data_IF_776350424070
#
_entry.id   IF_776350424070
#
_cell.length_a   1.000
_cell.length_b   1.000
_cell.length_c   1.000
_cell.angle_alpha   90.00
_cell.angle_beta   90.00
_cell.angle_gamma   90.00
#
_symmetry.space_group_name_H-M   'P 1'
#
loop_
_entity.id
_entity.type
_entity.pdbx_description
1 polymer ?
2 branched ?
3 non-polymer ?
4 non-polymer ?
5 water ?
#
# COMPACT_ATOMS: atom_id res chain seq x y z
N UNK A 32 -20.45 -5.21 20.18
CA UNK A 32 -20.98 -4.10 19.31
C UNK A 32 -20.60 -2.71 19.82
N UNK A 33 -19.29 -2.50 20.00
CA UNK A 33 -18.76 -1.25 20.57
C UNK A 33 -18.46 -0.18 19.51
N UNK A 34 -18.31 -0.61 18.25
CA UNK A 34 -17.89 0.29 17.17
C UNK A 34 -16.41 0.58 17.22
N UNK A 35 -15.64 -0.39 17.69
CA UNK A 35 -14.19 -0.26 17.81
C UNK A 35 -13.46 -1.43 17.13
N UNK A 36 -14.21 -2.42 16.63
CA UNK A 36 -13.66 -3.66 16.05
C UNK A 36 -12.87 -3.39 14.78
N UNK A 37 -11.86 -4.23 14.50
CA UNK A 37 -11.13 -4.16 13.21
C UNK A 37 -12.08 -4.41 12.04
N UNK A 38 -11.84 -3.72 10.91
CA UNK A 38 -12.57 -4.02 9.68
C UNK A 38 -11.67 -4.84 8.74
N UNK A 39 -12.17 -6.00 8.32
CA UNK A 39 -11.37 -6.93 7.54
C UNK A 39 -11.58 -6.78 6.03
N UNK A 40 -12.29 -5.71 5.65
CA UNK A 40 -12.41 -5.31 4.26
C UNK A 40 -11.68 -3.98 4.04
N UNK A 41 -10.83 -3.61 4.98
CA UNK A 41 -10.03 -2.38 4.91
C UNK A 41 -8.56 -2.79 4.91
N UNK A 42 -7.86 -2.41 3.83
CA UNK A 42 -6.49 -2.85 3.55
C UNK A 42 -5.56 -1.65 3.62
N UNK A 43 -4.50 -1.72 4.41
CA UNK A 43 -3.59 -0.58 4.56
C UNK A 43 -2.20 -0.95 4.08
N UNK A 44 -1.69 -0.19 3.09
CA UNK A 44 -0.43 -0.55 2.45
C UNK A 44 0.77 -0.26 3.35
N UNK A 45 1.57 -1.31 3.59
CA UNK A 45 2.59 -1.31 4.61
C UNK A 45 3.96 -1.71 4.04
N UNK A 46 4.98 -0.95 4.44
CA UNK A 46 6.35 -1.09 3.96
C UNK A 46 7.27 -1.50 5.10
N UNK A 47 8.08 -2.53 4.86
CA UNK A 47 8.99 -3.06 5.89
C UNK A 47 10.46 -2.89 5.48
N UNK A 48 10.74 -1.84 4.70
CA UNK A 48 12.08 -1.63 4.18
C UNK A 48 12.96 -0.64 4.99
N UNK A 49 12.48 -0.24 6.16
CA UNK A 49 13.22 0.71 7.00
C UNK A 49 14.21 -0.03 7.89
N UNK A 50 15.35 0.60 8.13
CA UNK A 50 16.37 -0.05 8.92
C UNK A 50 17.06 0.90 9.88
N UNK A 51 17.70 0.33 10.88
CA UNK A 51 18.64 1.06 11.71
C UNK A 51 20.04 0.47 11.52
N UNK A 52 21.05 1.32 11.69
CA UNK A 52 22.44 0.88 11.72
C UNK A 52 22.63 -0.28 12.70
N UNK A 53 21.98 -0.21 13.85
CA UNK A 53 22.10 -1.23 14.91
C UNK A 53 21.50 -2.58 14.52
N UNK A 54 20.30 -2.56 13.93
CA UNK A 54 19.60 -3.81 13.69
C UNK A 54 19.90 -4.33 12.29
N UNK A 55 20.08 -3.43 11.33
CA UNK A 55 20.15 -3.80 9.91
C UNK A 55 21.47 -3.48 9.21
N UNK A 56 22.36 -2.77 9.90
CA UNK A 56 23.66 -2.44 9.31
C UNK A 56 23.69 -1.06 8.68
N UNK A 57 22.51 -0.49 8.45
CA UNK A 57 22.39 0.87 7.92
C UNK A 57 20.99 1.42 8.18
N UNK A 58 20.86 2.74 8.15
CA UNK A 58 19.54 3.37 8.26
C UNK A 58 18.84 3.28 6.90
N UNK A 59 18.44 2.06 6.58
CA UNK A 59 17.94 1.68 5.27
C UNK A 59 16.66 2.45 4.97
N UNK A 60 16.56 2.98 3.75
CA UNK A 60 15.40 3.78 3.29
C UNK A 60 15.30 5.18 3.92
N UNK A 61 15.68 5.34 5.19
CA UNK A 61 15.85 6.71 5.74
C UNK A 61 16.91 7.45 4.93
N UNK A 62 17.95 6.72 4.52
CA UNK A 62 18.88 7.15 3.48
C UNK A 62 18.32 6.67 2.14
N UNK A 63 18.43 7.50 1.10
CA UNK A 63 17.77 7.25 -0.17
C UNK A 63 18.34 8.15 -1.25
N UNK A 64 18.47 7.60 -2.46
CA UNK A 64 18.95 8.35 -3.60
C UNK A 64 17.92 9.40 -3.97
N UNK A 65 18.39 10.55 -4.46
CA UNK A 65 17.48 11.55 -4.99
C UNK A 65 17.35 11.26 -6.47
N UNK A 66 16.12 11.07 -6.94
CA UNK A 66 15.89 10.70 -8.35
C UNK A 66 16.18 11.86 -9.31
N UNK A 67 16.86 11.56 -10.44
CA UNK A 67 17.04 12.59 -11.47
C UNK A 67 15.69 12.99 -12.07
N UNK A 68 15.61 14.21 -12.58
CA UNK A 68 14.44 14.68 -13.32
C UNK A 68 14.39 13.97 -14.68
N UNK A 69 13.26 13.28 -14.97
CA UNK A 69 13.11 12.62 -16.27
C UNK A 69 13.17 13.57 -17.46
N UNK A 70 12.79 14.84 -17.25
CA UNK A 70 12.87 15.85 -18.31
C UNK A 70 13.96 16.89 -18.04
N UNK A 71 14.99 16.51 -17.28
CA UNK A 71 15.95 17.48 -16.77
C UNK A 71 17.35 17.48 -17.37
N UNK A 72 17.53 16.77 -18.48
CA UNK A 72 18.83 16.75 -19.15
C UNK A 72 19.77 15.64 -18.68
N UNK A 73 20.96 15.61 -19.26
CA UNK A 73 21.84 14.44 -19.18
C UNK A 73 22.90 14.43 -18.06
N UNK A 74 23.43 15.58 -17.69
CA UNK A 74 24.53 15.59 -16.73
C UNK A 74 24.18 15.78 -15.27
N UNK A 75 23.07 15.18 -14.82
CA UNK A 75 22.58 15.41 -13.46
C UNK A 75 23.35 14.64 -12.38
N UNK A 76 23.79 15.38 -11.36
CA UNK A 76 24.35 14.80 -10.14
C UNK A 76 23.41 15.15 -8.97
N UNK A 77 22.30 14.40 -8.83
CA UNK A 77 21.24 14.76 -7.86
C UNK A 77 21.62 14.59 -6.40
N UNK A 78 22.48 13.61 -6.11
CA UNK A 78 22.92 13.36 -4.76
C UNK A 78 22.05 12.34 -4.05
N UNK A 79 22.23 12.24 -2.75
CA UNK A 79 21.45 11.33 -1.95
C UNK A 79 21.04 12.04 -0.65
N UNK A 80 20.06 11.48 0.02
CA UNK A 80 19.70 11.90 1.36
C UNK A 80 20.42 10.94 2.32
N UNK A 81 21.26 11.48 3.22
CA UNK A 81 22.16 10.61 4.01
C UNK A 81 21.46 9.73 5.06
N UNK A 82 20.23 10.09 5.43
CA UNK A 82 19.50 9.29 6.42
C UNK A 82 20.02 9.47 7.83
N UNK A 83 20.61 10.63 8.09
CA UNK A 83 20.98 11.03 9.43
C UNK A 83 19.73 11.45 10.19
N UNK A 84 19.85 11.68 11.49
CA UNK A 84 18.74 12.20 12.28
C UNK A 84 18.14 13.49 11.70
N UNK A 85 18.99 14.38 11.22
CA UNK A 85 18.54 15.69 10.72
C UNK A 85 17.97 15.59 9.30
N UNK A 86 18.44 14.60 8.55
CA UNK A 86 18.12 14.55 7.15
C UNK A 86 17.71 13.14 6.67
N UNK A 87 16.41 12.89 6.68
CA UNK A 87 15.85 11.61 6.25
C UNK A 87 15.09 11.79 4.95
N UNK A 88 14.79 10.69 4.27
CA UNK A 88 14.15 10.71 2.96
C UNK A 88 12.62 10.82 3.02
N UNK A 89 12.13 11.84 3.71
CA UNK A 89 10.70 12.11 3.79
C UNK A 89 10.49 13.61 3.96
N UNK A 90 9.37 14.13 3.49
CA UNK A 90 9.03 15.52 3.81
C UNK A 90 8.43 15.65 5.21
N UNK A 91 8.12 14.50 5.82
CA UNK A 91 7.62 14.40 7.20
C UNK A 91 8.61 13.70 8.13
N UNK A 92 8.31 13.67 9.42
CA UNK A 92 9.19 13.03 10.39
C UNK A 92 8.43 12.06 11.30
N UNK A 93 8.86 10.79 11.33
CA UNK A 93 8.17 9.77 12.13
C UNK A 93 8.25 10.05 13.62
N UNK A 94 7.11 9.91 14.30
CA UNK A 94 7.07 9.95 15.76
C UNK A 94 8.01 8.89 16.36
N UNK A 95 8.12 7.73 15.71
CA UNK A 95 8.99 6.65 16.18
C UNK A 95 10.46 6.81 15.80
N UNK A 96 10.79 7.87 15.07
CA UNK A 96 12.16 8.13 14.67
C UNK A 96 12.61 7.23 13.52
N UNK A 97 13.92 7.14 13.31
CA UNK A 97 14.47 6.32 12.23
C UNK A 97 14.43 4.85 12.64
N UNK A 98 13.22 4.28 12.61
CA UNK A 98 13.00 2.94 13.12
C UNK A 98 13.47 1.82 12.19
N UNK A 99 13.75 0.66 12.78
CA UNK A 99 13.96 -0.58 12.01
C UNK A 99 12.64 -1.34 11.87
N UNK A 100 12.34 -1.75 10.63
CA UNK A 100 11.21 -2.64 10.38
C UNK A 100 11.47 -4.05 10.91
N UNK A 101 12.71 -4.32 11.32
CA UNK A 101 13.06 -5.63 11.92
C UNK A 101 12.91 -5.66 13.46
N UNK A 102 12.56 -4.52 14.06
CA UNK A 102 12.52 -4.35 15.53
C UNK A 102 11.17 -4.80 16.08
N UNK A 103 11.17 -5.90 16.88
CA UNK A 103 9.91 -6.45 17.41
C UNK A 103 9.10 -5.41 18.17
N UNK A 104 9.78 -4.49 18.85
CA UNK A 104 9.09 -3.50 19.64
C UNK A 104 8.45 -2.39 18.76
N UNK A 105 9.07 -2.08 17.62
CA UNK A 105 8.47 -1.18 16.62
C UNK A 105 7.24 -1.87 16.01
N UNK A 106 7.38 -3.15 15.67
CA UNK A 106 6.24 -3.92 15.15
C UNK A 106 5.03 -3.94 16.10
N UNK A 107 5.27 -4.15 17.40
CA UNK A 107 4.19 -4.13 18.38
C UNK A 107 3.45 -2.79 18.36
N UNK A 108 4.20 -1.71 18.34
CA UNK A 108 3.61 -0.38 18.31
C UNK A 108 2.80 -0.16 17.03
N UNK A 109 3.29 -0.68 15.90
CA UNK A 109 2.59 -0.51 14.62
C UNK A 109 1.28 -1.27 14.64
N UNK A 110 1.29 -2.45 15.22
CA UNK A 110 0.07 -3.25 15.33
C UNK A 110 -0.96 -2.56 16.22
N UNK A 111 -0.48 -1.90 17.28
CA UNK A 111 -1.37 -1.12 18.16
C UNK A 111 -1.95 0.06 17.39
N UNK A 112 -1.15 0.65 16.49
CA UNK A 112 -1.63 1.74 15.61
C UNK A 112 -2.70 1.26 14.63
N UNK A 113 -2.51 0.04 14.09
CA UNK A 113 -3.53 -0.60 13.24
C UNK A 113 -4.83 -0.80 13.99
N UNK A 114 -4.72 -1.21 15.24
CA UNK A 114 -5.90 -1.41 16.09
C UNK A 114 -6.62 -0.09 16.31
N UNK A 115 -5.87 0.96 16.57
CA UNK A 115 -6.41 2.30 16.74
C UNK A 115 -7.17 2.76 15.48
N UNK A 116 -6.64 2.41 14.30
CA UNK A 116 -7.20 2.86 13.02
C UNK A 116 -8.34 1.97 12.54
N UNK A 117 -8.54 0.83 13.21
CA UNK A 117 -9.54 -0.18 12.83
C UNK A 117 -9.29 -0.83 11.47
N UNK A 118 -8.05 -0.74 11.01
CA UNK A 118 -7.67 -1.36 9.72
C UNK A 118 -7.26 -2.81 9.94
N UNK A 119 -8.14 -3.73 9.56
CA UNK A 119 -7.94 -5.15 9.86
C UNK A 119 -6.96 -5.91 8.99
N UNK A 120 -6.57 -5.35 7.84
CA UNK A 120 -5.61 -6.02 6.92
C UNK A 120 -4.40 -5.15 6.58
N UNK A 121 -3.22 -5.70 6.85
CA UNK A 121 -1.97 -5.09 6.51
C UNK A 121 -1.55 -5.69 5.16
N UNK A 122 -1.39 -4.83 4.16
CA UNK A 122 -1.04 -5.28 2.82
C UNK A 122 0.45 -5.05 2.62
N UNK A 123 1.21 -6.12 2.77
CA UNK A 123 2.65 -6.03 2.88
C UNK A 123 3.34 -5.94 1.52
N UNK A 124 4.12 -4.88 1.34
CA UNK A 124 4.95 -4.73 0.13
C UNK A 124 5.88 -5.93 0.03
N UNK A 125 5.97 -6.52 -1.17
CA UNK A 125 6.75 -7.73 -1.39
C UNK A 125 7.55 -7.61 -2.69
N UNK A 126 8.87 -7.57 -2.55
CA UNK A 126 9.80 -7.26 -3.65
C UNK A 126 10.64 -8.45 -4.13
N UNK A 127 10.33 -9.65 -3.62
CA UNK A 127 11.06 -10.87 -4.00
C UNK A 127 12.57 -10.72 -3.77
N UNK A 128 12.95 -10.28 -2.57
CA UNK A 128 14.36 -10.03 -2.29
C UNK A 128 15.19 -11.29 -2.06
N UNK A 129 14.50 -12.41 -1.87
CA UNK A 129 15.12 -13.73 -1.61
C UNK A 129 16.38 -13.62 -0.77
N UNK A 130 16.20 -13.09 0.43
CA UNK A 130 17.27 -13.06 1.41
C UNK A 130 16.70 -13.27 2.80
N UNK A 131 17.54 -13.73 3.70
CA UNK A 131 17.09 -14.18 5.01
C UNK A 131 16.55 -13.05 5.89
N UNK A 132 17.04 -11.82 5.70
CA UNK A 132 16.57 -10.71 6.53
C UNK A 132 15.11 -10.39 6.24
N UNK A 133 14.71 -10.50 4.96
CA UNK A 133 13.30 -10.31 4.62
C UNK A 133 12.40 -11.43 5.11
N UNK A 134 12.83 -12.67 4.93
CA UNK A 134 12.09 -13.82 5.46
C UNK A 134 11.84 -13.64 6.96
N UNK A 135 12.84 -13.15 7.68
CA UNK A 135 12.70 -12.91 9.12
C UNK A 135 11.62 -11.86 9.40
N UNK A 136 11.72 -10.73 8.69
CA UNK A 136 10.74 -9.66 8.85
C UNK A 136 9.31 -10.11 8.62
N UNK A 137 9.08 -10.90 7.57
CA UNK A 137 7.73 -11.38 7.26
C UNK A 137 7.15 -12.23 8.41
N UNK A 138 7.98 -13.12 8.95
CA UNK A 138 7.58 -13.90 10.13
C UNK A 138 7.26 -13.02 11.34
N UNK A 139 8.08 -12.00 11.59
CA UNK A 139 7.85 -11.11 12.75
C UNK A 139 6.52 -10.33 12.59
N UNK A 140 6.26 -9.88 11.37
CA UNK A 140 5.05 -9.14 11.02
C UNK A 140 3.81 -10.00 11.20
N UNK A 141 3.82 -11.19 10.63
CA UNK A 141 2.72 -12.14 10.87
C UNK A 141 2.47 -12.38 12.37
N UNK A 142 3.53 -12.72 13.11
CA UNK A 142 3.42 -12.97 14.55
C UNK A 142 2.86 -11.77 15.32
N UNK A 143 3.38 -10.58 15.03
CA UNK A 143 2.94 -9.36 15.73
C UNK A 143 1.51 -9.01 15.36
N UNK A 144 1.15 -9.19 14.08
CA UNK A 144 -0.22 -8.96 13.61
C UNK A 144 -1.20 -9.85 14.35
N UNK A 145 -0.87 -11.13 14.48
CA UNK A 145 -1.80 -12.08 15.03
C UNK A 145 -2.13 -11.77 16.49
N UNK A 146 -1.17 -11.23 17.23
CA UNK A 146 -1.38 -10.86 18.64
C UNK A 146 -2.49 -9.82 18.80
N UNK A 147 -2.75 -9.07 17.73
CA UNK A 147 -3.79 -8.06 17.75
C UNK A 147 -4.96 -8.37 16.82
N UNK A 148 -5.03 -9.63 16.34
CA UNK A 148 -6.06 -10.09 15.38
C UNK A 148 -6.01 -9.39 14.00
N UNK A 149 -4.90 -8.74 13.70
CA UNK A 149 -4.68 -8.17 12.36
C UNK A 149 -4.33 -9.28 11.35
N UNK A 150 -4.77 -9.11 10.10
CA UNK A 150 -4.47 -10.05 9.02
C UNK A 150 -3.40 -9.44 8.09
N UNK A 151 -2.70 -10.31 7.36
CA UNK A 151 -1.66 -9.88 6.43
C UNK A 151 -1.95 -10.49 5.06
N UNK A 152 -1.96 -9.66 4.01
CA UNK A 152 -1.87 -10.14 2.63
C UNK A 152 -0.63 -9.50 1.98
N UNK A 153 -0.30 -9.94 0.75
CA UNK A 153 0.92 -9.48 0.08
C UNK A 153 0.60 -8.59 -1.11
N UNK A 154 1.39 -7.52 -1.21
CA UNK A 154 1.30 -6.58 -2.33
C UNK A 154 2.49 -6.90 -3.25
N UNK A 155 2.20 -7.58 -4.36
CA UNK A 155 3.26 -8.15 -5.19
C UNK A 155 3.79 -7.09 -6.15
N UNK A 156 5.03 -6.68 -5.93
CA UNK A 156 5.61 -5.55 -6.66
C UNK A 156 6.28 -5.98 -7.99
N UNK A 157 6.57 -5.00 -8.86
CA UNK A 157 7.21 -5.35 -10.14
C UNK A 157 8.71 -5.69 -9.98
N UNK A 158 9.04 -6.87 -9.47
CA UNK A 158 10.43 -7.28 -9.29
C UNK A 158 11.08 -7.63 -10.63
N UNK A 159 12.43 -7.72 -10.70
CA UNK A 159 13.05 -7.92 -12.02
C UNK A 159 12.69 -9.25 -12.70
N UNK A 160 12.39 -9.19 -14.00
CA UNK A 160 11.98 -10.36 -14.78
C UNK A 160 10.68 -11.00 -14.29
N UNK A 161 9.86 -10.23 -13.55
CA UNK A 161 8.54 -10.72 -13.13
C UNK A 161 7.74 -11.09 -14.36
N UNK A 162 7.12 -12.26 -14.29
CA UNK A 162 6.32 -12.81 -15.38
C UNK A 162 5.35 -13.78 -14.74
N UNK A 163 4.40 -14.32 -15.50
CA UNK A 163 3.36 -15.13 -14.86
C UNK A 163 3.87 -16.45 -14.25
N UNK A 164 4.93 -17.01 -14.82
CA UNK A 164 5.50 -18.27 -14.34
C UNK A 164 6.14 -18.09 -12.94
N UNK A 165 7.07 -17.15 -12.83
CA UNK A 165 7.68 -16.91 -11.53
C UNK A 165 6.71 -16.26 -10.55
N UNK A 166 5.69 -15.57 -11.05
CA UNK A 166 4.63 -15.07 -10.16
C UNK A 166 3.91 -16.28 -9.54
N UNK A 167 3.57 -17.27 -10.35
CA UNK A 167 2.93 -18.49 -9.84
C UNK A 167 3.80 -19.19 -8.81
N UNK A 168 5.09 -19.28 -9.12
CA UNK A 168 6.05 -19.94 -8.25
C UNK A 168 6.15 -19.23 -6.89
N UNK A 169 6.10 -17.90 -6.93
CA UNK A 169 6.11 -17.08 -5.72
C UNK A 169 4.79 -17.11 -4.94
N UNK A 170 3.67 -17.18 -5.67
CA UNK A 170 2.36 -17.38 -5.03
C UNK A 170 2.32 -18.73 -4.30
N UNK A 171 2.80 -19.78 -4.96
CA UNK A 171 2.92 -21.09 -4.35
C UNK A 171 3.78 -21.03 -3.07
N UNK A 172 4.94 -20.40 -3.17
CA UNK A 172 5.86 -20.30 -2.04
C UNK A 172 5.23 -19.58 -0.84
N UNK A 173 4.51 -18.49 -1.12
CA UNK A 173 3.89 -17.66 -0.07
C UNK A 173 2.73 -18.39 0.59
N UNK A 174 1.87 -18.99 -0.22
CA UNK A 174 0.76 -19.77 0.30
C UNK A 174 1.27 -21.00 1.10
N UNK A 175 2.28 -21.69 0.57
CA UNK A 175 2.85 -22.85 1.26
C UNK A 175 3.54 -22.44 2.57
N UNK A 176 4.33 -21.39 2.53
CA UNK A 176 5.07 -20.96 3.70
C UNK A 176 4.17 -20.32 4.77
N UNK A 177 3.19 -19.52 4.34
CA UNK A 177 2.45 -18.68 5.28
C UNK A 177 0.94 -18.94 5.35
N UNK A 178 0.43 -19.78 4.46
CA UNK A 178 -1.01 -20.01 4.37
C UNK A 178 -1.60 -20.55 5.67
N UNK A 179 -0.77 -21.22 6.47
CA UNK A 179 -1.25 -21.79 7.74
C UNK A 179 -1.05 -20.86 8.93
N UNK A 180 -0.36 -19.74 8.73
CA UNK A 180 -0.22 -18.77 9.81
C UNK A 180 -1.61 -18.21 10.15
N UNK A 181 -1.94 -18.10 11.46
CA UNK A 181 -3.26 -17.58 11.82
C UNK A 181 -3.55 -16.15 11.33
N UNK A 182 -2.50 -15.37 11.07
CA UNK A 182 -2.69 -13.99 10.59
C UNK A 182 -2.80 -13.87 9.05
N UNK A 183 -2.59 -14.98 8.34
CA UNK A 183 -2.69 -14.97 6.87
C UNK A 183 -4.12 -14.68 6.41
N UNK A 184 -4.30 -13.61 5.62
CA UNK A 184 -5.62 -13.14 5.22
C UNK A 184 -6.32 -14.08 4.25
N UNK A 185 -7.61 -14.32 4.49
CA UNK A 185 -8.46 -14.99 3.52
C UNK A 185 -9.79 -14.27 3.43
N UNK A 186 -10.33 -14.17 2.22
CA UNK A 186 -11.70 -13.69 1.98
C UNK A 186 -12.55 -14.85 1.44
N UNK A 187 -13.62 -15.20 2.16
CA UNK A 187 -14.44 -16.36 1.83
C UNK A 187 -13.58 -17.56 1.41
N UNK A 188 -12.54 -17.84 2.21
CA UNK A 188 -11.66 -18.97 1.98
C UNK A 188 -10.50 -18.77 1.02
N UNK A 189 -10.41 -17.59 0.41
CA UNK A 189 -9.32 -17.35 -0.56
C UNK A 189 -8.31 -16.31 -0.11
N UNK A 190 -7.02 -16.56 -0.40
CA UNK A 190 -6.03 -15.52 -0.15
C UNK A 190 -6.28 -14.38 -1.13
N UNK A 191 -5.70 -13.23 -0.84
CA UNK A 191 -5.82 -12.10 -1.74
C UNK A 191 -4.46 -11.47 -1.97
N UNK A 192 -4.18 -11.15 -3.23
CA UNK A 192 -2.95 -10.44 -3.60
C UNK A 192 -3.31 -9.18 -4.37
N UNK A 193 -2.59 -8.10 -4.07
CA UNK A 193 -2.60 -6.91 -4.90
C UNK A 193 -1.39 -6.98 -5.81
N UNK A 194 -1.59 -6.70 -7.10
CA UNK A 194 -0.49 -6.76 -8.06
C UNK A 194 -0.20 -5.37 -8.60
N UNK A 195 0.91 -4.80 -8.14
CA UNK A 195 1.31 -3.46 -8.59
C UNK A 195 1.82 -3.49 -10.03
N UNK A 196 1.48 -2.43 -10.77
CA UNK A 196 1.86 -2.34 -12.20
C UNK A 196 1.59 -3.63 -12.98
N UNK A 197 0.39 -4.19 -12.78
CA UNK A 197 -0.04 -5.39 -13.48
C UNK A 197 -0.08 -5.17 -14.99
N UNK A 198 -0.38 -3.93 -15.41
CA UNK A 198 -0.53 -3.60 -16.84
C UNK A 198 0.77 -3.83 -17.64
N UNK A 199 1.91 -3.95 -16.94
CA UNK A 199 3.20 -4.24 -17.58
C UNK A 199 3.30 -5.68 -18.12
N UNK A 200 2.33 -6.51 -17.74
CA UNK A 200 2.26 -7.89 -18.23
C UNK A 200 1.03 -8.03 -19.13
N UNK A 201 1.23 -8.56 -20.32
CA UNK A 201 0.17 -8.73 -21.33
C UNK A 201 -0.97 -9.61 -20.84
N UNK A 202 -2.23 -9.26 -21.18
CA UNK A 202 -3.38 -10.11 -20.85
C UNK A 202 -3.26 -11.54 -21.35
N UNK A 203 -2.62 -11.76 -22.52
CA UNK A 203 -2.42 -13.13 -22.99
C UNK A 203 -1.53 -13.96 -22.05
N UNK A 204 -0.58 -13.30 -21.37
CA UNK A 204 0.19 -13.98 -20.30
C UNK A 204 -0.65 -14.20 -19.03
N UNK A 205 -1.31 -13.15 -18.56
CA UNK A 205 -2.17 -13.25 -17.36
C UNK A 205 -3.19 -14.37 -17.47
N UNK A 206 -3.74 -14.55 -18.66
CA UNK A 206 -4.79 -15.52 -18.83
C UNK A 206 -4.32 -16.97 -18.59
N UNK A 207 -3.04 -17.24 -18.82
CA UNK A 207 -2.44 -18.54 -18.57
C UNK A 207 -2.46 -18.86 -17.08
N UNK A 208 -2.37 -17.81 -16.27
CA UNK A 208 -2.34 -17.94 -14.82
C UNK A 208 -3.74 -17.81 -14.23
N UNK A 209 -4.55 -16.95 -14.82
CA UNK A 209 -5.78 -16.51 -14.16
C UNK A 209 -7.09 -17.01 -14.78
N UNK A 210 -7.01 -17.52 -16.00
CA UNK A 210 -8.19 -18.12 -16.60
C UNK A 210 -8.36 -19.55 -16.07
N UNK A 211 -9.62 -19.98 -15.83
CA UNK A 211 -9.83 -21.39 -15.46
C UNK A 211 -9.23 -22.36 -16.49
N UNK A 212 -9.13 -21.95 -17.76
CA UNK A 212 -8.50 -22.79 -18.80
C UNK A 212 -7.02 -22.54 -19.07
N UNK A 213 -6.43 -21.57 -18.37
CA UNK A 213 -5.02 -21.22 -18.55
C UNK A 213 -4.04 -22.37 -18.31
N UNK A 214 -2.99 -22.41 -19.13
CA UNK A 214 -1.97 -23.50 -19.07
C UNK A 214 -1.26 -23.67 -17.72
N UNK A 215 -1.12 -22.59 -16.96
CA UNK A 215 -0.59 -22.70 -15.60
C UNK A 215 -1.58 -22.13 -14.56
N UNK A 216 -2.86 -22.43 -14.76
CA UNK A 216 -3.89 -21.80 -13.95
C UNK A 216 -3.71 -22.02 -12.44
N UNK A 217 -4.12 -21.03 -11.65
CA UNK A 217 -4.28 -21.24 -10.21
C UNK A 217 -5.73 -21.51 -9.83
N UNK A 218 -6.66 -21.30 -10.76
CA UNK A 218 -8.09 -21.55 -10.49
C UNK A 218 -8.30 -23.03 -10.21
N UNK A 219 -9.12 -23.32 -9.21
CA UNK A 219 -9.42 -24.71 -8.78
C UNK A 219 -8.18 -25.49 -8.31
N UNK A 220 -7.15 -24.77 -7.86
CA UNK A 220 -5.98 -25.40 -7.23
C UNK A 220 -5.90 -24.95 -5.77
N UNK A 221 -4.95 -25.53 -5.03
CA UNK A 221 -4.64 -25.13 -3.65
C UNK A 221 -4.08 -23.70 -3.60
N UNK A 222 -3.77 -23.13 -4.77
CA UNK A 222 -3.12 -21.81 -4.86
C UNK A 222 -4.00 -20.71 -5.45
N UNK A 223 -5.28 -21.01 -5.59
CA UNK A 223 -6.24 -20.03 -6.05
C UNK A 223 -6.25 -18.86 -5.07
N UNK A 224 -6.50 -17.66 -5.60
CA UNK A 224 -6.47 -16.42 -4.82
C UNK A 224 -7.26 -15.35 -5.54
N UNK A 225 -7.76 -14.37 -4.78
CA UNK A 225 -8.30 -13.18 -5.38
C UNK A 225 -7.13 -12.33 -5.88
N UNK A 226 -7.08 -12.08 -7.19
CA UNK A 226 -6.00 -11.28 -7.79
C UNK A 226 -6.53 -9.90 -8.16
N UNK A 227 -5.95 -8.87 -7.55
CA UNK A 227 -6.47 -7.52 -7.66
C UNK A 227 -5.42 -6.72 -8.42
N UNK A 228 -5.74 -6.34 -9.64
CA UNK A 228 -4.79 -5.65 -10.52
C UNK A 228 -4.85 -4.15 -10.36
N UNK A 229 -3.81 -3.45 -10.79
CA UNK A 229 -3.78 -2.00 -10.66
C UNK A 229 -4.50 -1.33 -11.84
N UNK A 230 -5.67 -0.77 -11.58
CA UNK A 230 -6.36 -0.01 -12.62
C UNK A 230 -5.71 1.36 -12.75
N UNK A 231 -5.12 1.66 -13.91
CA UNK A 231 -4.43 2.96 -14.09
C UNK A 231 -5.27 3.94 -14.93
N UNK A 232 -5.35 3.70 -16.23
CA UNK A 232 -5.84 4.69 -17.18
C UNK A 232 -7.34 4.59 -17.51
N UNK A 233 -7.73 4.98 -18.73
CA UNK A 233 -9.14 5.09 -19.10
C UNK A 233 -9.83 3.72 -19.24
N UNK A 234 -11.17 3.70 -19.09
CA UNK A 234 -12.01 2.51 -19.25
C UNK A 234 -11.80 1.81 -20.59
N UNK A 235 -11.57 2.57 -21.66
CA UNK A 235 -11.33 1.98 -23.00
C UNK A 235 -10.20 0.95 -22.97
N UNK A 236 -9.17 1.25 -22.18
CA UNK A 236 -8.00 0.40 -22.07
C UNK A 236 -8.15 -0.59 -20.90
N UNK A 237 -8.67 -0.11 -19.78
CA UNK A 237 -8.66 -0.92 -18.56
C UNK A 237 -9.75 -1.98 -18.50
N UNK A 238 -10.93 -1.70 -19.04
CA UNK A 238 -12.02 -2.68 -19.02
C UNK A 238 -11.62 -4.00 -19.72
N UNK A 239 -11.22 -3.94 -21.02
CA UNK A 239 -10.77 -5.16 -21.69
C UNK A 239 -9.57 -5.84 -21.02
N UNK A 240 -8.63 -5.06 -20.49
CA UNK A 240 -7.47 -5.62 -19.81
C UNK A 240 -7.89 -6.46 -18.61
N UNK A 241 -8.72 -5.88 -17.74
CA UNK A 241 -9.19 -6.60 -16.57
C UNK A 241 -9.96 -7.87 -16.96
N UNK A 242 -10.82 -7.77 -17.98
CA UNK A 242 -11.60 -8.93 -18.43
C UNK A 242 -10.76 -10.02 -19.10
N UNK A 243 -9.86 -9.60 -19.98
CA UNK A 243 -9.03 -10.54 -20.75
C UNK A 243 -7.90 -11.15 -19.93
N UNK A 244 -7.42 -10.41 -18.93
CA UNK A 244 -6.41 -10.95 -18.02
C UNK A 244 -7.04 -11.80 -16.91
N UNK A 245 -8.36 -11.72 -16.75
CA UNK A 245 -9.08 -12.51 -15.75
C UNK A 245 -8.71 -12.16 -14.31
N UNK A 246 -8.40 -10.89 -14.07
CA UNK A 246 -8.25 -10.41 -12.69
C UNK A 246 -9.58 -10.49 -11.97
N UNK A 247 -9.54 -10.81 -10.67
CA UNK A 247 -10.75 -10.85 -9.85
C UNK A 247 -11.24 -9.49 -9.44
N UNK A 248 -10.34 -8.51 -9.51
CA UNK A 248 -10.70 -7.17 -9.11
C UNK A 248 -9.61 -6.18 -9.42
N UNK A 249 -9.79 -4.96 -8.94
CA UNK A 249 -8.85 -3.91 -9.20
C UNK A 249 -8.77 -2.88 -8.07
N UNK A 250 -7.58 -2.27 -7.95
CA UNK A 250 -7.32 -1.19 -7.02
C UNK A 250 -6.60 -0.09 -7.80
N UNK A 251 -6.43 1.07 -7.16
CA UNK A 251 -5.97 2.26 -7.88
C UNK A 251 -4.68 2.82 -7.32
N UNK A 252 -4.34 2.42 -6.08
CA UNK A 252 -3.11 2.83 -5.35
C UNK A 252 -2.83 4.32 -5.04
N UNK A 253 -2.71 5.14 -6.06
CA UNK A 253 -2.13 6.49 -5.89
C UNK A 253 -2.97 7.36 -4.96
N UNK A 254 -2.28 7.93 -3.96
CA UNK A 254 -2.90 8.79 -2.95
C UNK A 254 -3.23 10.17 -3.52
N UNK A 255 -2.55 10.56 -4.61
CA UNK A 255 -2.69 11.89 -5.19
C UNK A 255 -3.84 11.93 -6.19
N UNK A 256 -4.94 12.59 -5.82
CA UNK A 256 -6.10 12.65 -6.72
C UNK A 256 -5.68 13.19 -8.07
N UNK A 257 -6.18 12.57 -9.14
CA UNK A 257 -5.93 13.07 -10.48
C UNK A 257 -4.66 12.55 -11.13
N UNK A 258 -3.82 11.84 -10.39
CA UNK A 258 -2.53 11.36 -10.93
C UNK A 258 -2.76 10.39 -12.11
N UNK A 259 -3.82 9.60 -11.98
CA UNK A 259 -4.30 8.72 -13.05
C UNK A 259 -5.81 8.80 -13.10
N UNK A 260 -6.39 8.24 -14.15
CA UNK A 260 -7.85 8.12 -14.24
C UNK A 260 -8.39 7.34 -13.03
N UNK A 261 -7.75 6.22 -12.71
CA UNK A 261 -8.16 5.41 -11.57
C UNK A 261 -8.12 6.14 -10.23
N UNK A 262 -7.16 7.06 -10.08
CA UNK A 262 -7.00 7.82 -8.83
C UNK A 262 -7.71 9.18 -8.84
N UNK A 263 -8.67 9.33 -9.75
CA UNK A 263 -9.56 10.48 -9.77
C UNK A 263 -10.91 10.05 -9.21
N UNK A 264 -11.19 10.41 -7.94
CA UNK A 264 -12.34 9.89 -7.21
C UNK A 264 -13.72 10.11 -7.85
N UNK A 265 -13.88 11.10 -8.72
CA UNK A 265 -15.16 11.33 -9.40
C UNK A 265 -15.48 10.22 -10.41
N UNK A 266 -14.48 9.39 -10.74
CA UNK A 266 -14.66 8.21 -11.59
C UNK A 266 -15.12 6.96 -10.85
N UNK A 267 -15.15 7.00 -9.53
CA UNK A 267 -15.33 5.78 -8.75
C UNK A 267 -16.72 5.17 -8.80
N UNK A 268 -17.77 6.01 -8.82
CA UNK A 268 -19.14 5.51 -9.02
C UNK A 268 -19.24 4.69 -10.33
N UNK A 269 -18.69 5.27 -11.39
CA UNK A 269 -18.68 4.67 -12.70
C UNK A 269 -17.87 3.37 -12.71
N UNK A 270 -16.74 3.36 -12.00
CA UNK A 270 -15.86 2.20 -11.94
C UNK A 270 -16.51 1.06 -11.17
N UNK A 271 -17.23 1.43 -10.11
CA UNK A 271 -17.94 0.47 -9.28
C UNK A 271 -19.08 -0.19 -10.06
N UNK A 272 -19.81 0.61 -10.83
CA UNK A 272 -20.91 0.11 -11.68
C UNK A 272 -20.40 -0.98 -12.62
N UNK A 273 -19.30 -0.70 -13.31
CA UNK A 273 -18.69 -1.68 -14.20
C UNK A 273 -18.21 -2.92 -13.43
N UNK A 274 -17.56 -2.72 -12.29
CA UNK A 274 -17.13 -3.84 -11.44
C UNK A 274 -18.29 -4.78 -11.09
N UNK A 275 -19.42 -4.18 -10.69
CA UNK A 275 -20.58 -4.94 -10.28
C UNK A 275 -21.17 -5.69 -11.48
N UNK A 276 -21.21 -5.01 -12.63
CA UNK A 276 -21.75 -5.60 -13.85
C UNK A 276 -20.91 -6.77 -14.34
N UNK A 277 -19.63 -6.78 -13.98
CA UNK A 277 -18.71 -7.78 -14.53
C UNK A 277 -18.14 -8.77 -13.53
N UNK A 278 -18.76 -8.84 -12.35
CA UNK A 278 -18.35 -9.76 -11.30
C UNK A 278 -16.96 -9.49 -10.74
N UNK A 279 -16.54 -8.22 -10.76
CA UNK A 279 -15.19 -7.85 -10.29
C UNK A 279 -15.23 -7.09 -8.94
N UNK A 280 -14.16 -7.21 -8.16
CA UNK A 280 -14.08 -6.51 -6.87
C UNK A 280 -13.31 -5.20 -7.05
N UNK A 281 -13.95 -4.07 -6.76
CA UNK A 281 -13.28 -2.77 -6.83
C UNK A 281 -12.85 -2.36 -5.41
N UNK A 282 -11.55 -2.14 -5.23
CA UNK A 282 -10.97 -1.70 -3.94
C UNK A 282 -10.24 -0.37 -4.15
N UNK A 283 -11.01 0.74 -4.23
CA UNK A 283 -10.35 2.04 -4.37
C UNK A 283 -9.32 2.31 -3.27
N UNK A 284 -8.27 3.04 -3.61
CA UNK A 284 -7.26 3.44 -2.66
C UNK A 284 -7.45 4.90 -2.27
N UNK A 285 -7.46 5.14 -0.96
CA UNK A 285 -7.62 6.49 -0.40
C UNK A 285 -6.34 6.85 0.36
N UNK A 286 -5.98 8.12 0.33
CA UNK A 286 -4.83 8.59 1.09
C UNK A 286 -5.02 9.99 1.63
N UNK A 287 -4.22 10.36 2.65
CA UNK A 287 -4.37 11.61 3.37
C UNK A 287 -3.68 12.80 2.71
N UNK A 288 -2.86 12.53 1.69
CA UNK A 288 -2.11 13.58 1.02
C UNK A 288 -0.97 12.97 0.24
N UNK A 289 -0.19 13.81 -0.45
CA UNK A 289 0.97 13.35 -1.18
C UNK A 289 2.04 14.42 -1.29
N UNK A 290 3.29 14.03 -0.98
CA UNK A 290 4.46 14.88 -1.31
C UNK A 290 5.73 14.05 -1.27
N UNK A 291 6.47 14.03 -2.38
CA UNK A 291 7.70 13.23 -2.44
C UNK A 291 8.93 14.05 -2.84
N UNK A 292 8.88 15.36 -2.60
CA UNK A 292 9.88 16.25 -3.17
C UNK A 292 11.28 16.19 -2.55
N UNK A 293 11.39 15.58 -1.37
CA UNK A 293 12.72 15.31 -0.81
C UNK A 293 13.49 14.37 -1.74
N UNK A 294 12.84 13.29 -2.18
CA UNK A 294 13.47 12.33 -3.08
C UNK A 294 13.24 12.56 -4.59
N UNK A 295 12.21 13.34 -4.93
CA UNK A 295 11.87 13.69 -6.31
C UNK A 295 11.59 15.21 -6.40
N UNK A 296 12.65 16.04 -6.35
CA UNK A 296 12.49 17.50 -6.22
C UNK A 296 11.72 18.16 -7.36
N UNK A 297 11.73 17.50 -8.51
CA UNK A 297 11.10 17.95 -9.75
C UNK A 297 9.61 17.60 -9.81
N UNK A 298 9.10 16.86 -8.81
CA UNK A 298 7.77 16.26 -8.86
C UNK A 298 6.69 17.05 -8.09
N UNK A 299 6.86 18.37 -8.01
CA UNK A 299 5.98 19.22 -7.21
C UNK A 299 4.54 19.28 -7.67
N UNK A 300 4.29 18.99 -8.95
CA UNK A 300 2.92 19.01 -9.50
C UNK A 300 2.01 17.97 -8.84
N UNK A 301 2.61 16.93 -8.27
CA UNK A 301 1.87 15.84 -7.69
C UNK A 301 1.54 16.08 -6.21
N UNK A 302 2.09 17.14 -5.64
CA UNK A 302 1.80 17.49 -4.24
C UNK A 302 0.28 17.68 -4.01
N UNK A 303 -0.25 17.00 -2.99
CA UNK A 303 -1.60 17.24 -2.52
C UNK A 303 -1.50 17.54 -1.04
N UNK A 304 -1.94 18.73 -0.65
CA UNK A 304 -1.78 19.21 0.74
C UNK A 304 -2.82 18.60 1.66
N UNK A 305 -2.44 18.31 2.90
CA UNK A 305 -3.35 17.58 3.82
C UNK A 305 -4.50 18.44 4.34
N UNK A 306 -4.28 19.76 4.36
CA UNK A 306 -5.16 20.76 5.02
C UNK A 306 -5.91 20.25 6.25
N UNK A 307 -5.15 19.88 7.29
CA UNK A 307 -5.73 19.46 8.58
C UNK A 307 -6.68 18.26 8.48
N UNK A 308 -6.51 17.45 7.44
CA UNK A 308 -7.30 16.24 7.26
C UNK A 308 -8.45 16.33 6.27
N UNK A 309 -8.74 17.53 5.75
CA UNK A 309 -9.88 17.67 4.83
C UNK A 309 -9.68 16.86 3.54
N UNK A 310 -8.45 16.80 3.06
CA UNK A 310 -8.14 16.02 1.84
C UNK A 310 -8.45 14.54 2.06
N UNK A 311 -8.00 14.01 3.20
CA UNK A 311 -8.30 12.63 3.58
C UNK A 311 -9.81 12.41 3.65
N UNK A 312 -10.52 13.30 4.34
CA UNK A 312 -11.97 13.19 4.45
C UNK A 312 -12.65 13.15 3.09
N UNK A 313 -12.26 14.06 2.20
CA UNK A 313 -12.88 14.15 0.89
C UNK A 313 -12.69 12.84 0.10
N UNK A 314 -11.47 12.32 0.12
CA UNK A 314 -11.17 11.10 -0.62
C UNK A 314 -11.87 9.85 -0.06
N UNK A 315 -11.86 9.72 1.26
CA UNK A 315 -12.50 8.59 1.93
C UNK A 315 -14.01 8.64 1.71
N UNK A 316 -14.58 9.85 1.76
CA UNK A 316 -16.01 10.07 1.51
C UNK A 316 -16.41 9.60 0.11
N UNK A 317 -15.59 9.92 -0.88
CA UNK A 317 -15.85 9.47 -2.26
C UNK A 317 -15.82 7.94 -2.39
N UNK A 318 -14.87 7.29 -1.74
CA UNK A 318 -14.79 5.82 -1.74
C UNK A 318 -16.08 5.20 -1.16
N UNK A 319 -16.49 5.68 0.01
CA UNK A 319 -17.69 5.16 0.68
C UNK A 319 -18.92 5.42 -0.19
N UNK A 320 -19.03 6.62 -0.72
CA UNK A 320 -20.17 6.99 -1.57
C UNK A 320 -20.29 6.17 -2.86
N UNK A 321 -19.18 5.63 -3.34
CA UNK A 321 -19.21 4.80 -4.55
C UNK A 321 -19.88 3.43 -4.33
N UNK A 322 -20.13 3.05 -3.08
CA UNK A 322 -20.81 1.79 -2.77
C UNK A 322 -19.94 0.53 -2.88
N UNK A 323 -18.63 0.69 -2.68
CA UNK A 323 -17.67 -0.43 -2.76
C UNK A 323 -17.74 -1.31 -1.52
N UNK A 324 -17.28 -2.56 -1.66
CA UNK A 324 -17.28 -3.60 -0.63
C UNK A 324 -15.97 -3.66 0.16
N UNK A 325 -14.94 -2.96 -0.32
CA UNK A 325 -13.63 -2.93 0.31
C UNK A 325 -12.90 -1.63 -0.07
N UNK A 326 -11.99 -1.17 0.79
CA UNK A 326 -11.26 0.06 0.58
C UNK A 326 -9.80 -0.20 0.96
N UNK A 327 -8.88 0.36 0.18
CA UNK A 327 -7.46 0.29 0.52
C UNK A 327 -6.94 1.68 0.90
N UNK A 328 -5.93 1.71 1.76
CA UNK A 328 -5.38 2.96 2.25
C UNK A 328 -3.91 3.07 1.87
N UNK A 329 -3.61 4.13 1.13
CA UNK A 329 -2.26 4.47 0.76
C UNK A 329 -1.86 5.72 1.55
N UNK A 330 -1.08 5.56 2.63
CA UNK A 330 -0.43 4.30 3.04
C UNK A 330 -0.30 4.28 4.56
N UNK A 331 0.10 3.15 5.14
CA UNK A 331 0.53 3.22 6.53
C UNK A 331 1.80 4.05 6.69
N UNK A 332 2.85 3.71 5.92
CA UNK A 332 4.19 4.24 6.18
C UNK A 332 5.09 4.28 4.92
N UNK A 333 4.52 4.76 3.80
CA UNK A 333 5.35 5.16 2.66
C UNK A 333 5.78 6.62 2.93
N UNK A 334 6.81 6.76 3.76
CA UNK A 334 7.29 8.08 4.18
C UNK A 334 7.90 8.89 3.03
N UNK A 335 8.47 8.19 2.04
CA UNK A 335 9.05 8.83 0.87
C UNK A 335 8.01 9.62 0.11
N UNK A 336 6.80 9.09 0.05
CA UNK A 336 5.74 9.70 -0.75
C UNK A 336 4.79 10.62 0.03
N UNK A 337 4.98 10.69 1.35
CA UNK A 337 4.19 11.56 2.22
C UNK A 337 2.72 11.22 2.24
N UNK A 338 2.42 9.94 2.03
CA UNK A 338 1.05 9.46 2.02
C UNK A 338 0.73 8.73 3.32
N UNK A 339 1.65 8.77 4.28
CA UNK A 339 1.56 7.92 5.47
C UNK A 339 0.48 8.38 6.44
N UNK A 340 -0.26 7.43 7.05
CA UNK A 340 -1.12 7.75 8.20
C UNK A 340 -0.40 7.49 9.55
N UNK A 341 0.80 6.91 9.49
CA UNK A 341 1.60 6.69 10.70
C UNK A 341 1.91 8.05 11.38
N UNK A 342 1.85 8.10 12.73
CA UNK A 342 2.05 9.37 13.42
C UNK A 342 3.37 10.03 13.06
N UNK A 343 3.29 11.32 12.76
CA UNK A 343 4.43 12.18 12.46
C UNK A 343 4.46 13.30 13.51
N UNK A 344 5.65 13.84 13.76
CA UNK A 344 5.82 14.88 14.77
C UNK A 344 6.49 16.10 14.15
N UNK A 345 6.25 17.30 14.74
CA UNK A 345 6.97 18.47 14.24
C UNK A 345 8.45 18.30 14.47
N UNK A 346 9.25 18.73 13.50
CA UNK A 346 10.69 18.64 13.60
C UNK A 346 11.38 19.64 12.69
N UNK A 347 12.28 20.41 13.28
CA UNK A 347 13.14 21.29 12.51
C UNK A 347 14.57 20.92 12.84
N UNK A 348 15.35 20.59 11.83
CA UNK A 348 16.76 20.39 12.03
C UNK A 348 17.50 21.51 11.31
N UNK A 349 18.83 21.54 11.48
CA UNK A 349 19.69 22.44 10.71
C UNK A 349 19.62 22.15 9.21
N UNK A 350 19.28 20.92 8.86
CA UNK A 350 19.25 20.51 7.45
C UNK A 350 17.91 20.79 6.77
N UNK A 351 16.81 20.65 7.51
CA UNK A 351 15.49 20.71 6.89
C UNK A 351 14.40 21.01 7.89
N UNK A 352 13.38 21.73 7.44
CA UNK A 352 12.17 21.94 8.21
C UNK A 352 11.08 21.01 7.68
N UNK A 353 10.70 20.03 8.50
CA UNK A 353 9.77 19.01 8.04
C UNK A 353 8.34 19.54 8.10
N UNK A 354 7.50 19.02 7.21
CA UNK A 354 6.07 19.16 7.38
C UNK A 354 5.64 18.30 8.56
N UNK A 355 4.46 18.59 9.08
CA UNK A 355 3.91 17.82 10.19
C UNK A 355 2.39 17.85 10.09
N UNK A 356 1.68 17.40 11.13
CA UNK A 356 0.22 17.29 11.03
C UNK A 356 -0.55 18.58 11.41
N UNK A 357 0.20 19.68 11.47
CA UNK A 357 -0.39 21.04 11.44
C UNK A 357 -1.16 21.27 12.73
N UNK A 358 -2.47 21.44 12.64
CA UNK A 358 -3.28 21.68 13.84
C UNK A 358 -3.79 20.40 14.44
N UNK A 359 -3.38 19.26 13.88
CA UNK A 359 -3.85 17.98 14.39
C UNK A 359 -2.74 17.27 15.17
N UNK A 360 -3.15 16.42 16.10
CA UNK A 360 -2.23 15.63 16.92
C UNK A 360 -1.52 14.57 16.05
N UNK A 361 -0.34 14.08 16.51
CA UNK A 361 0.35 13.04 15.72
C UNK A 361 -0.49 11.80 15.36
N UNK A 362 -1.44 11.40 16.21
CA UNK A 362 -2.24 10.21 15.88
C UNK A 362 -3.54 10.52 15.16
N UNK A 363 -3.71 11.77 14.71
CA UNK A 363 -4.96 12.20 14.05
C UNK A 363 -5.38 11.33 12.87
N UNK A 364 -4.44 10.94 12.02
CA UNK A 364 -4.77 10.16 10.83
C UNK A 364 -5.15 8.73 11.18
N UNK A 365 -4.62 8.21 12.30
CA UNK A 365 -5.09 6.91 12.82
C UNK A 365 -6.54 6.99 13.30
N UNK A 366 -6.85 7.98 14.14
CA UNK A 366 -8.21 8.10 14.68
C UNK A 366 -9.21 8.52 13.60
N UNK A 367 -8.78 9.38 12.67
CA UNK A 367 -9.66 9.75 11.55
C UNK A 367 -9.97 8.55 10.67
N UNK A 368 -8.99 7.68 10.48
CA UNK A 368 -9.19 6.41 9.77
C UNK A 368 -10.28 5.58 10.46
N UNK A 369 -10.18 5.48 11.78
CA UNK A 369 -11.17 4.77 12.57
C UNK A 369 -12.56 5.35 12.34
N UNK A 370 -12.64 6.68 12.24
CA UNK A 370 -13.90 7.39 12.02
C UNK A 370 -14.50 6.96 10.67
N UNK A 371 -13.67 6.98 9.64
CA UNK A 371 -14.10 6.58 8.31
C UNK A 371 -14.45 5.10 8.19
N UNK A 372 -13.70 4.25 8.89
CA UNK A 372 -14.03 2.82 8.97
C UNK A 372 -15.44 2.66 9.51
N UNK A 373 -15.77 3.41 10.57
CA UNK A 373 -17.13 3.41 11.13
C UNK A 373 -18.20 3.76 10.11
N UNK A 374 -17.99 4.88 9.40
CA UNK A 374 -18.90 5.31 8.34
C UNK A 374 -19.03 4.25 7.24
N UNK A 375 -17.91 3.70 6.81
CA UNK A 375 -17.87 2.58 5.82
C UNK A 375 -18.75 1.40 6.27
N UNK A 376 -18.58 1.01 7.53
CA UNK A 376 -19.30 -0.15 8.07
C UNK A 376 -20.79 0.12 8.19
N UNK A 377 -21.11 1.36 8.54
CA UNK A 377 -22.47 1.87 8.63
C UNK A 377 -23.28 1.61 7.36
N UNK A 378 -22.67 1.85 6.19
CA UNK A 378 -23.42 1.76 4.92
C UNK A 378 -23.11 0.52 4.08
N UNK A 379 -22.28 -0.39 4.60
CA UNK A 379 -21.71 -1.50 3.80
C UNK A 379 -22.73 -2.34 3.05
X LIG B 1 4.48 6.29 -12.89
X LIG B 1 4.80 5.36 -11.71
X LIG B 1 4.22 3.95 -11.97
X LIG B 1 2.74 4.00 -12.36
X LIG B 1 2.44 5.07 -13.41
X LIG B 1 0.92 5.26 -13.56
X LIG B 1 5.22 5.89 -14.04
X LIG B 1 4.28 5.98 -10.55
X LIG B 1 4.36 3.09 -10.87
X LIG B 1 2.36 2.73 -12.85
X LIG B 1 3.07 6.33 -13.13
X LIG B 1 0.67 6.39 -14.38
X LIG B 2 5.31 6.27 -9.58
X LIG B 2 4.70 6.70 -8.24
X LIG B 2 4.12 8.12 -8.35
X LIG B 2 5.22 9.10 -8.77
X LIG B 2 5.91 8.60 -10.04
X LIG B 2 7.19 9.39 -10.34
X LIG B 2 5.71 6.58 -7.25
X LIG B 2 3.46 8.54 -7.18
X LIG B 2 4.67 10.41 -8.96
X LIG B 2 6.29 7.23 -9.98
X LIG B 2 7.02 10.08 -11.56
X LIG C 1 9.43 2.62 -5.30
X LIG C 1 10.77 1.87 -5.27
X LIG C 1 11.50 2.07 -3.95
X LIG C 1 11.56 3.56 -3.60
X LIG C 1 10.13 4.14 -3.59
X LIG C 1 10.11 5.61 -3.18
X LIG C 1 10.53 0.49 -5.42
X LIG C 1 12.80 1.51 -4.03
X LIG C 1 12.19 3.73 -2.36
X LIG C 1 9.57 3.97 -4.89
X LIG C 1 8.80 6.13 -3.23
X LIG D 1 5.91 1.03 -5.05
X LIG D 1 6.19 0.01 -6.00
X LIG D 1 6.86 2.25 -5.20
X LIG D 1 8.24 1.88 -5.00
X LIG D 1 6.50 3.35 -4.19
X LIG D 1 6.70 2.88 -2.85
X LIG D 1 5.05 3.78 -4.40
X LIG D 1 4.16 2.62 -4.38
X LIG D 1 4.43 1.41 -5.16
X LIG D 1 3.52 0.26 -4.73
X LIG D 1 3.86 -0.18 -3.41
#
# INVERSE_FOLDING_TARGET
>A
MMIFFLSLSLESCSKEDDNNPSNSENNGGNNNLGTELDYDTFCFYYDWYGSEAIDGQYRHWAHAIAPDPNGGSGQNPGTIPGTQESIASNFYPQLGRYSSSDPNILTKHMDMFVMARTGVLALTWWNEQDETEAKRIGLILDAADKKKIKVCFHLEPYPSRNVQNLRENIVKLITRYGNHPAFYRKDGKPLFFIYDSYLIEPSEWEKLLSPGGSITIRNTAYDALMIGLWTSSPTVQRPFILNAHFDGFYTYFAATGFTYGSTPTNWVSMQKWAKENGKIFIPSVGPGYIDTRIRPWNGSVIRTRTDGQYYDAMYRKAIEAGVSAISITSFNEWHEGSQIEPAVPYTSSEFTYLDYENREPDYYLTRTAYWVGKFRESKQ
>B hetero
1 MAN C1 C2 C3 C4 C5 C6 O1 O2 O3 O4 O5 O6
2 MAN C1 C2 C3 C4 C5 C6 O2 O3 O4 O5 O6
>C hetero
1 GLC C1 C2 C3 C4 C5 C6 O2 O3 O4 O5 O6
>D hetero
1 DMJ C4 O4 C3 O3 C2 O2 C1 N5 C5 C6 O6
#
